data_IF_726607417333
#
_entry.id   IF_726607417333
#
_cell.length_a   1.000
_cell.length_b   1.000
_cell.length_c   1.000
_cell.angle_alpha   90.00
_cell.angle_beta   90.00
_cell.angle_gamma   90.00
#
_symmetry.space_group_name_H-M   'P 1'
#
loop_
_entity.id
_entity.type
_entity.pdbx_description
1 polymer ?
#
# COMPACT_ATOMS: atom_id res chain seq x y z
N UNK A 1 7.04 18.24 10.62
CA UNK A 1 7.36 17.87 9.47
C UNK A 1 6.63 18.48 8.57
N UNK A 2 6.91 18.17 6.89
CA UNK A 2 5.94 18.54 5.93
C UNK A 2 5.83 17.60 5.29
N UNK A 3 5.06 16.75 4.46
CA UNK A 3 4.91 15.51 3.85
C UNK A 3 3.75 15.82 2.98
N UNK A 4 4.41 14.76 1.60
CA UNK A 4 3.22 15.01 0.25
C UNK A 4 3.47 13.98 -0.94
N UNK A 5 3.05 14.52 -1.99
CA UNK A 5 3.31 13.62 -3.00
C UNK A 5 2.77 14.12 -4.25
N UNK A 6 3.50 13.36 -5.37
CA UNK A 6 3.46 13.80 -6.56
C UNK A 6 4.30 15.23 -6.96
N UNK A 7 3.13 16.37 -7.36
CA UNK A 7 3.51 17.67 -7.98
C UNK A 7 3.49 17.90 -6.23
N UNK A 8 3.76 17.46 -5.10
CA UNK A 8 4.37 18.13 -3.83
C UNK A 8 5.81 18.42 -3.94
N UNK A 9 6.31 17.76 -4.82
CA UNK A 9 7.98 17.53 -5.34
C UNK A 9 8.20 18.92 -5.75
N UNK A 10 7.30 19.91 -6.10
CA UNK A 10 6.85 21.50 -6.49
C UNK A 10 7.11 22.22 -5.03
N UNK A 11 5.62 21.78 -4.49
CA UNK A 11 4.99 22.58 -3.60
C UNK A 11 5.81 22.81 -2.03
N UNK A 12 6.68 21.36 -1.58
CA UNK A 12 7.12 21.32 -0.76
C UNK A 12 8.43 21.95 -0.58
N UNK A 13 9.90 21.70 -1.49
CA UNK A 13 10.68 22.38 -1.32
C UNK A 13 10.28 23.70 -1.38
N UNK A 14 9.72 24.29 -1.74
CA UNK A 14 9.00 25.79 -2.10
C UNK A 14 8.76 26.62 -0.58
N UNK A 15 7.68 25.24 0.00
CA UNK A 15 7.30 25.88 1.26
C UNK A 15 8.60 25.55 2.34
N UNK A 16 9.21 24.33 2.32
CA UNK A 16 10.33 24.26 2.95
C UNK A 16 11.31 25.76 3.03
N UNK A 17 11.81 25.77 1.49
CA UNK A 17 12.99 26.50 1.78
C UNK A 17 12.36 28.54 2.07
N UNK A 18 10.73 28.55 2.61
CA UNK A 18 10.16 29.71 2.88
C UNK A 18 10.61 29.42 4.33
N UNK A 19 10.08 28.30 5.10
CA UNK A 19 10.30 28.09 6.70
C UNK A 19 11.98 28.19 7.29
N UNK A 20 12.68 27.76 6.28
CA UNK A 20 13.89 27.68 6.62
C UNK A 20 14.19 29.31 7.12
N UNK A 21 13.86 30.44 5.84
CA UNK A 21 14.21 31.51 5.48
C UNK A 21 13.50 32.44 6.79
N UNK A 22 11.82 32.07 6.63
CA UNK A 22 11.09 32.65 7.87
C UNK A 22 10.83 31.41 8.42
N UNK A 23 11.59 31.30 9.77
CA UNK A 23 10.50 30.39 10.86
C UNK A 23 9.21 31.05 11.01
N UNK A 24 8.51 30.34 11.51
CA UNK A 24 7.30 30.41 12.42
C UNK A 24 7.21 30.39 13.94
N UNK A 25 6.99 31.38 14.55
CA UNK A 25 7.33 31.58 16.14
C UNK A 25 6.60 30.05 16.32
N UNK A 26 6.70 29.69 17.59
CA UNK A 26 6.14 28.48 17.88
C UNK A 26 6.26 26.75 17.31
N UNK A 27 6.90 27.25 15.98
CA UNK A 27 6.75 25.69 15.35
C UNK A 27 8.22 25.64 15.01
N UNK A 28 8.50 24.09 14.99
CA UNK A 28 10.27 23.70 14.77
C UNK A 28 9.99 22.84 13.63
N UNK A 29 10.83 23.53 12.45
CA UNK A 29 10.78 22.42 11.42
C UNK A 29 11.96 21.33 11.46
N UNK A 30 11.18 20.09 11.67
CA UNK A 30 12.21 19.08 11.32
C UNK A 30 12.46 18.34 10.57
N UNK A 31 11.82 18.52 9.82
CA UNK A 31 12.25 17.52 7.96
C UNK A 31 11.14 17.55 7.25
N UNK A 32 11.09 16.99 6.30
CA UNK A 32 10.16 16.89 4.81
C UNK A 32 10.34 15.34 4.40
N UNK A 33 9.35 14.85 4.14
CA UNK A 33 9.22 13.48 3.03
C UNK A 33 8.32 13.50 2.11
N UNK A 34 8.74 13.54 0.74
CA UNK A 34 8.14 13.02 -0.57
C UNK A 34 8.18 11.88 -1.61
N UNK A 35 6.50 11.45 -1.75
CA UNK A 35 6.78 10.25 -2.16
C UNK A 35 6.75 10.71 -3.65
N UNK A 36 6.56 10.17 -4.24
CA UNK A 36 7.09 10.15 -6.18
C UNK A 36 7.31 11.17 -6.54
N UNK A 37 8.04 12.36 -6.15
CA UNK A 37 8.13 13.63 -6.21
C UNK A 37 8.19 14.35 -7.72
N UNK A 38 7.81 14.74 -8.42
CA UNK A 38 7.58 15.64 -9.87
C UNK A 38 8.61 17.15 -9.67
N UNK A 39 9.73 16.59 -9.48
CA UNK A 39 10.88 17.75 -8.92
C UNK A 39 11.45 18.43 -10.41
N UNK A 40 11.31 17.53 -11.48
CA UNK A 40 12.17 18.96 -12.56
C UNK A 40 11.54 18.27 -14.09
N UNK A 41 11.04 18.96 -14.72
CA UNK A 41 10.23 19.03 -15.91
C UNK A 41 11.18 17.93 -16.64
N UNK A 42 12.31 18.46 -17.10
CA UNK A 42 13.04 18.08 -17.89
C UNK A 42 13.57 16.51 -17.38
N UNK A 43 14.47 16.25 -16.40
CA UNK A 43 14.75 14.87 -15.55
C UNK A 43 14.00 14.36 -15.39
N UNK A 44 12.55 14.35 -15.09
CA UNK A 44 11.49 13.25 -14.87
C UNK A 44 11.09 13.15 -15.90
N UNK A 45 10.27 13.82 -16.90
CA UNK A 45 9.88 13.27 -18.37
C UNK A 45 10.60 13.10 -19.16
N UNK A 46 11.94 12.90 -19.16
CA UNK A 46 13.09 12.36 -20.10
C UNK A 46 13.29 11.30 -19.43
N UNK A 47 13.01 10.37 -18.19
CA UNK A 47 12.88 9.36 -17.56
C UNK A 47 12.04 8.50 -18.05
N UNK A 48 11.02 8.94 -18.72
CA UNK A 48 9.22 7.99 -18.74
C UNK A 48 9.90 7.15 -19.75
N UNK A 49 10.87 7.37 -20.76
CA UNK A 49 10.92 6.47 -22.18
C UNK A 49 11.57 5.64 -21.71
N UNK A 50 12.94 5.47 -20.98
CA UNK A 50 13.44 4.49 -19.93
C UNK A 50 12.47 3.72 -19.10
N UNK A 51 11.43 4.43 -18.48
CA UNK A 51 10.62 3.24 -17.74
C UNK A 51 9.51 2.34 -18.89
N UNK A 52 9.26 3.27 -19.67
CA UNK A 52 7.84 2.24 -20.18
C UNK A 52 9.05 1.46 -21.07
N UNK A 53 10.10 1.54 -21.95
CA UNK A 53 11.07 0.45 -22.34
C UNK A 53 11.61 -0.72 -21.12
N UNK A 54 11.79 -1.08 -20.21
CA UNK A 54 12.21 -1.59 -18.80
C UNK A 54 11.05 -2.47 -18.61
N UNK A 55 9.50 -1.68 -18.59
CA UNK A 55 8.57 -2.45 -18.18
C UNK A 55 7.69 -3.40 -19.00
N UNK A 56 8.00 -3.19 -20.40
CA UNK A 56 7.84 -4.36 -21.25
C UNK A 56 6.59 -3.03 -22.20
N UNK A 57 6.70 -1.88 -22.00
CA UNK A 57 5.24 -1.19 -22.64
C UNK A 57 5.40 -0.46 -24.10
N UNK A 58 6.77 -0.69 -24.36
CA UNK A 58 6.99 0.11 -25.32
C UNK A 58 8.24 -0.90 -26.60
N UNK A 59 8.76 -1.07 -27.20
CA UNK A 59 9.02 -1.58 -28.35
C UNK A 59 10.65 -1.74 -28.28
N UNK A 60 12.06 -2.20 -28.30
CA UNK A 60 13.44 -1.54 -28.37
C UNK A 60 13.92 -0.64 -29.63
N UNK A 61 12.96 -0.84 -30.93
CA UNK A 61 12.49 -0.56 -31.77
C UNK A 61 12.50 1.41 -31.75
N UNK A 62 10.74 1.16 -30.93
CA UNK A 62 10.61 2.78 -30.48
C UNK A 62 11.17 3.26 -29.72
N UNK A 63 12.09 2.18 -28.29
CA UNK A 63 12.91 2.91 -27.87
C UNK A 63 14.24 3.66 -28.20
N UNK A 64 14.96 2.94 -29.47
CA UNK A 64 16.03 3.17 -29.87
C UNK A 64 15.77 4.60 -30.79
N UNK A 65 14.22 4.65 -31.46
CA UNK A 65 13.95 5.53 -32.35
C UNK A 65 14.15 6.90 -31.76
N UNK A 66 13.16 6.76 -30.42
CA UNK A 66 13.53 7.91 -29.44
C UNK A 66 14.38 8.20 -28.86
N UNK A 67 15.98 7.53 -28.63
CA UNK A 67 16.88 7.77 -28.15
C UNK A 67 17.43 8.84 -29.06
N UNK A 68 17.33 8.16 -30.29
CA UNK A 68 18.15 9.08 -30.98
C UNK A 68 17.45 9.97 -32.19
N UNK A 69 16.22 10.09 -32.06
CA UNK A 69 15.32 11.71 -31.90
C UNK A 69 14.99 12.79 -31.16
N UNK A 70 15.50 12.22 -30.06
CA UNK A 70 14.63 13.36 -28.93
C UNK A 70 16.15 13.79 -27.98
N UNK A 71 17.39 13.48 -28.45
CA UNK A 71 18.28 13.82 -27.23
C UNK A 71 19.04 14.97 -26.98
N UNK A 72 18.40 16.06 -27.57
CA UNK A 72 18.00 17.35 -26.54
C UNK A 72 16.89 18.49 -26.96
N UNK A 73 15.80 17.09 -26.05
CA UNK A 73 14.27 17.71 -26.40
C UNK A 73 13.93 17.29 -24.62
N UNK A 74 13.43 18.30 -24.18
CA UNK A 74 12.38 17.77 -22.58
C UNK A 74 11.06 17.30 -23.23
N UNK A 75 11.52 15.87 -23.25
CA UNK A 75 9.62 14.94 -23.48
C UNK A 75 8.50 15.60 -22.78
N UNK A 76 8.38 15.95 -22.12
CA UNK A 76 7.08 16.68 -21.73
C UNK A 76 6.78 18.10 -22.38
N UNK A 77 7.75 18.39 -23.25
CA UNK A 77 7.54 19.69 -24.48
C UNK A 77 6.68 18.76 -24.94
N UNK A 78 7.02 17.94 -26.01
CA UNK A 78 6.67 16.54 -26.87
C UNK A 78 5.69 16.11 -26.17
N UNK A 79 5.25 15.51 -25.36
CA UNK A 79 3.96 14.92 -24.61
C UNK A 79 2.94 15.42 -24.01
N UNK A 80 3.31 16.77 -23.50
CA UNK A 80 1.93 17.37 -22.66
C UNK A 80 1.89 18.81 -22.69
N UNK A 81 2.61 19.67 -23.88
CA UNK A 81 2.78 20.88 -24.58
C UNK A 81 2.49 20.47 -26.23
N UNK A 82 3.28 21.74 -26.61
CA UNK A 82 3.11 21.64 -28.04
C UNK A 82 3.70 20.22 -28.56
N UNK A 83 2.85 19.36 -28.87
CA UNK A 83 3.48 18.04 -29.65
C UNK A 83 4.10 18.39 -30.52
N UNK A 84 5.53 18.01 -30.49
CA UNK A 84 6.63 17.50 -31.44
C UNK A 84 6.01 17.33 -32.88
N UNK A 85 6.35 18.18 -33.76
CA UNK A 85 5.87 17.67 -35.02
C UNK A 85 7.42 17.24 -36.34
N UNK A 86 8.69 16.94 -35.31
CA UNK A 86 9.80 16.90 -35.54
C UNK A 86 9.69 15.03 -35.54
N UNK A 87 10.81 14.58 -36.07
CA UNK A 87 10.70 13.02 -35.99
C UNK A 87 11.31 12.43 -34.29
N UNK A 88 11.63 13.49 -33.53
CA UNK A 88 11.46 12.70 -31.94
C UNK A 88 9.86 12.80 -31.67
N UNK A 89 8.87 14.01 -32.21
CA UNK A 89 7.11 13.60 -32.09
C UNK A 89 6.72 12.28 -32.63
N UNK A 90 6.97 11.74 -34.08
CA UNK A 90 6.90 10.74 -34.78
C UNK A 90 7.14 9.62 -33.59
N UNK A 91 8.26 9.71 -33.35
CA UNK A 91 9.06 8.59 -32.56
C UNK A 91 7.95 8.07 -31.27
N UNK A 92 7.53 9.04 -30.71
CA UNK A 92 7.09 9.52 -29.32
C UNK A 92 5.46 8.98 -29.43
N UNK A 93 5.06 9.45 -31.00
CA UNK A 93 3.39 9.00 -30.40
C UNK A 93 3.21 7.64 -31.23
N UNK A 94 4.33 7.05 -31.76
CA UNK A 94 4.41 5.74 -32.17
C UNK A 94 4.59 4.79 -30.74
N UNK A 95 5.83 5.13 -30.00
CA UNK A 95 5.81 4.38 -28.18
C UNK A 95 4.52 4.57 -27.80
N UNK A 96 3.51 5.87 -27.33
CA UNK A 96 2.37 5.83 -27.04
C UNK A 96 1.52 4.87 -27.81
N UNK A 97 1.08 4.39 -28.96
CA UNK A 97 0.36 3.98 -29.48
C UNK A 97 0.81 2.38 -28.78
N UNK A 98 2.18 1.74 -29.14
CA UNK A 98 2.25 0.45 -28.83
C UNK A 98 1.80 0.42 -27.32
N UNK A 99 2.96 1.22 -26.26
CA UNK A 99 2.03 1.41 -25.13
C UNK A 99 0.55 1.02 -24.55
N UNK A 100 -0.13 1.69 -25.47
CA UNK A 100 -2.18 1.40 -25.39
C UNK A 100 -2.56 1.61 -24.05
N UNK A 101 -2.06 3.23 -23.54
CA UNK A 101 -2.28 3.76 -22.18
C UNK A 101 -3.64 3.26 -21.78
N UNK A 102 -4.93 3.54 -23.03
CA UNK A 102 -5.78 3.38 -22.56
C UNK A 102 -6.98 2.63 -21.67
N UNK A 103 -6.35 1.51 -21.17
CA UNK A 103 -6.30 0.69 -20.19
C UNK A 103 -5.49 0.28 -19.39
N UNK A 104 -4.86 0.73 -19.17
CA UNK A 104 -3.35 1.17 -18.10
C UNK A 104 -4.14 2.14 -17.44
N UNK A 105 -3.56 1.23 -15.56
CA UNK A 105 -3.59 2.87 -14.76
C UNK A 105 -1.95 2.79 -14.67
N UNK A 106 -1.67 3.94 -15.18
CA UNK A 106 -0.30 4.64 -14.99
C UNK A 106 0.33 5.03 -13.64
N UNK A 107 -0.93 5.14 -12.69
CA UNK A 107 -0.09 5.44 -10.83
C UNK A 107 -0.21 4.20 -10.75
N UNK A 108 -0.55 2.57 -10.84
CA UNK A 108 -0.35 1.69 -10.64
C UNK A 108 0.08 0.48 -11.81
N UNK A 109 1.01 0.27 -12.28
CA UNK A 109 1.67 0.00 -13.57
C UNK A 109 0.66 -2.09 -13.27
N UNK A 110 0.69 -2.39 -12.40
CA UNK A 110 0.47 -3.96 -12.00
C UNK A 110 -0.70 -4.26 -11.27
N UNK A 111 -1.18 -3.18 -11.57
CA UNK A 111 -2.77 -2.94 -10.75
C UNK A 111 -3.39 -2.87 -12.11
N UNK A 112 -4.94 -2.99 -11.56
CA UNK A 112 -6.21 -3.11 -12.50
C UNK A 112 -6.86 -1.56 -12.93
N UNK A 113 -6.95 -1.12 -13.88
CA UNK A 113 -7.50 0.26 -14.41
C UNK A 113 -8.92 0.37 -13.65
N UNK A 114 -9.75 1.22 -13.27
CA UNK A 114 -10.70 1.41 -13.18
C UNK A 114 -11.79 1.04 -14.11
N UNK A 115 -12.75 0.05 -14.62
CA UNK A 115 -13.94 0.19 -15.75
C UNK A 115 -14.84 0.46 -15.73
N UNK A 116 -15.84 0.91 -14.12
CA UNK A 116 -16.75 0.98 -13.76
C UNK A 116 -16.84 2.77 -13.80
N UNK A 117 -17.48 2.59 -15.34
CA UNK A 117 -18.74 4.02 -15.85
C UNK A 117 -19.80 3.55 -15.40
N UNK A 118 -20.52 4.15 -14.84
CA UNK A 118 -22.25 4.29 -14.19
C UNK A 118 -22.75 3.14 -13.65
N UNK A 119 -21.83 2.13 -13.54
CA UNK A 119 -22.38 0.68 -12.29
C UNK A 119 -22.31 0.87 -11.41
N UNK A 120 -22.17 2.33 -10.59
CA UNK A 120 -22.15 2.39 -9.09
C UNK A 120 -23.33 2.45 -8.45
N UNK A 121 -24.69 2.26 -9.09
CA UNK A 121 -25.97 1.77 -8.49
C UNK A 121 -26.07 -0.01 -8.66
N UNK A 122 -25.47 -0.57 -9.16
CA UNK A 122 -25.69 -2.16 -9.48
C UNK A 122 -24.46 -3.19 -8.41
N UNK A 123 -23.74 -2.13 -8.05
CA UNK A 123 -23.03 -3.02 -7.27
C UNK A 123 -23.43 -3.24 -5.48
N UNK A 124 -24.59 -4.02 -5.32
CA UNK A 124 -25.24 -4.64 -4.11
C UNK A 124 -24.65 -5.73 -4.47
N UNK A 125 -23.42 -6.00 -3.19
CA UNK A 125 -22.96 -7.35 -3.22
C UNK A 125 -22.10 -8.26 -3.78
N UNK A 126 -21.08 -7.82 -4.09
CA UNK A 126 -19.98 -9.11 -4.56
C UNK A 126 -18.69 -8.18 -4.18
N UNK A 127 -18.23 -9.54 -3.11
CA UNK A 127 -17.04 -9.89 -2.07
C UNK A 127 -15.84 -9.57 -3.35
N UNK A 128 -15.73 -8.93 -4.20
CA UNK A 128 -14.43 -9.26 -4.03
C UNK A 128 -13.06 -8.91 -3.60
N UNK A 129 -12.45 -10.03 -3.46
CA UNK A 129 -11.35 -10.13 -2.70
C UNK A 129 -9.78 -10.01 -3.38
N UNK A 130 -9.39 -8.63 -3.03
CA UNK A 130 -7.98 -8.78 -3.86
C UNK A 130 -6.65 -9.97 -3.03
N UNK A 131 -5.80 -10.23 -4.09
CA UNK A 131 -5.26 -11.25 -3.79
C UNK A 131 -3.77 -10.44 -3.57
N UNK A 132 -3.69 -10.83 -1.91
CA UNK A 132 -2.23 -10.48 -0.86
C UNK A 132 -2.00 -8.88 -1.18
N UNK A 133 -2.27 -7.76 -0.08
CA UNK A 133 -1.94 -6.89 0.66
C UNK A 133 -2.55 -5.84 -0.10
N UNK A 134 -4.01 -5.25 0.26
CA UNK A 134 -4.62 -3.94 -0.07
C UNK A 134 -5.73 -3.99 -1.01
N UNK A 135 -7.16 -3.19 -0.30
CA UNK A 135 -8.60 -2.96 -0.65
C UNK A 135 -8.15 -2.02 -1.40
N UNK A 136 -7.26 -1.47 -1.97
CA UNK A 136 -7.11 -0.46 -2.56
C UNK A 136 -7.49 -1.27 -4.22
N UNK A 137 -8.73 -1.51 -4.81
CA UNK A 137 -9.12 -1.98 -5.72
C UNK A 137 -9.10 -0.29 -6.84
N UNK A 138 -9.14 -0.57 -8.34
CA UNK A 138 -8.95 0.00 -9.44
C UNK A 138 -9.76 1.67 -8.47
N UNK A 139 -11.14 1.44 -8.61
CA UNK A 139 -12.06 2.03 -8.74
C UNK A 139 -11.79 3.08 -7.17
N UNK A 140 -11.33 2.92 -6.30
CA UNK A 140 -10.70 3.65 -4.81
C UNK A 140 -11.26 5.46 -4.94
N UNK A 141 -11.11 5.88 -5.87
CA UNK A 141 -11.32 7.12 -5.80
C UNK A 141 -12.91 7.46 -6.50
N UNK A 142 -13.62 6.61 -6.93
CA UNK A 142 -14.92 7.31 -7.31
C UNK A 142 -15.41 7.03 -5.92
N UNK A 143 -15.33 5.55 -5.14
CA UNK A 143 -15.77 5.12 -3.90
C UNK A 143 -15.04 6.66 -3.00
N UNK A 144 -14.33 7.48 -3.11
CA UNK A 144 -14.11 8.14 -1.76
C UNK A 144 -14.71 9.80 -2.29
N UNK A 145 -15.17 9.82 -3.56
CA UNK A 145 -16.36 10.88 -4.56
C UNK A 145 -17.45 10.77 -3.82
N UNK A 146 -18.10 9.30 -3.96
CA UNK A 146 -19.38 9.10 -3.07
C UNK A 146 -19.42 9.66 -1.99
N UNK A 147 -18.41 8.91 -1.00
CA UNK A 147 -18.51 9.08 0.55
C UNK A 147 -18.68 10.39 0.73
N UNK A 148 -17.72 11.44 0.08
CA UNK A 148 -16.86 13.14 0.10
C UNK A 148 -18.34 13.91 0.23
N UNK A 149 -18.99 13.30 -0.97
CA UNK A 149 -20.50 13.60 -1.42
C UNK A 149 -21.81 13.37 -0.34
N UNK A 150 -21.54 12.58 0.55
CA UNK A 150 -22.77 12.61 1.53
C UNK A 150 -23.05 13.93 2.04
N UNK A 151 -24.27 14.01 2.21
CA UNK A 151 -24.70 15.13 3.20
C UNK A 151 -24.28 14.80 4.69
N UNK A 152 -24.33 13.76 5.33
CA UNK A 152 -23.92 13.60 6.58
C UNK A 152 -22.76 13.89 7.00
N UNK A 153 -21.83 13.17 5.58
CA UNK A 153 -20.80 13.00 6.08
C UNK A 153 -20.05 14.65 5.79
N UNK A 154 -20.71 15.18 4.93
CA UNK A 154 -20.28 16.96 4.74
C UNK A 154 -20.45 17.68 6.07
N UNK A 155 -21.72 17.51 6.72
CA UNK A 155 -21.91 18.01 8.48
C UNK A 155 -21.46 17.48 9.05
N UNK A 156 -20.66 16.38 9.27
CA UNK A 156 -19.66 15.78 10.36
C UNK A 156 -18.35 16.53 10.50
N UNK A 157 -17.75 16.63 9.04
CA UNK A 157 -16.35 17.22 8.85
C UNK A 157 -16.95 18.66 8.29
N UNK A 158 -17.86 19.90 8.94
CA UNK A 158 -18.44 20.72 8.57
C UNK A 158 -18.36 21.61 7.02
N UNK A 159 -18.52 21.26 6.11
CA UNK A 159 -18.02 21.33 4.73
C UNK A 159 -19.57 21.90 4.37
N UNK A 160 -20.79 21.43 4.82
CA UNK A 160 -22.16 21.59 4.68
C UNK A 160 -22.41 22.98 4.82
N UNK A 161 -23.01 24.00 3.87
CA UNK A 161 -23.16 25.16 3.83
C UNK A 161 -24.75 25.44 3.35
N UNK A 162 -26.14 24.64 3.72
CA UNK A 162 -27.27 24.60 3.18
C UNK A 162 -27.43 23.31 1.83
N UNK A 163 -26.09 23.02 1.10
CA UNK A 163 -26.52 22.52 0.02
C UNK A 163 -25.17 21.28 0.04
N UNK A 164 -25.40 20.46 -0.58
CA UNK A 164 -24.35 19.38 -0.63
C UNK A 164 -23.32 19.73 -1.92
N UNK A 165 -22.06 19.93 -1.45
CA UNK A 165 -20.93 19.96 -2.77
C UNK A 165 -20.57 18.77 -3.24
N UNK A 166 -20.65 18.70 -4.34
CA UNK A 166 -19.96 17.60 -5.44
C UNK A 166 -18.91 17.60 -5.21
N UNK A 167 -18.04 16.66 -4.21
CA UNK A 167 -16.79 16.85 -3.89
C UNK A 167 -16.07 15.74 -5.52
N UNK A 168 -14.60 16.39 -5.59
CA UNK A 168 -13.59 15.65 -6.62
C UNK A 168 -12.53 15.73 -6.02
N UNK A 169 -11.70 14.71 -6.59
CA UNK A 169 -10.68 14.57 -6.35
C UNK A 169 -9.40 15.26 -6.98
N UNK A 170 -9.74 15.63 -7.98
CA UNK A 170 -8.61 17.03 -8.90
C UNK A 170 -9.86 18.09 -9.60
N UNK A 171 -9.36 19.17 -9.25
CA UNK A 171 -10.16 20.38 -10.12
C UNK A 171 -9.54 20.56 -11.29
N UNK A 172 -9.81 19.96 -12.61
CA UNK A 172 -9.34 20.15 -13.61
C UNK A 172 -8.96 21.55 -13.71
N UNK A 173 -10.16 22.53 -14.04
CA UNK A 173 -9.97 23.64 -14.14
C UNK A 173 -8.89 24.89 -13.57
N UNK A 174 -8.72 24.43 -12.38
CA UNK A 174 -7.66 24.54 -11.55
C UNK A 174 -5.78 24.29 -11.95
N UNK A 175 -5.84 23.07 -12.60
CA UNK A 175 -4.77 22.50 -13.62
C UNK A 175 -4.56 23.58 -14.72
N UNK A 176 -5.65 23.43 -15.62
CA UNK A 176 -5.69 24.32 -16.92
C UNK A 176 -5.04 25.41 -16.53
N UNK A 177 -5.52 26.54 -15.77
CA UNK A 177 -4.68 27.68 -15.20
C UNK A 177 -3.75 28.26 -14.20
N UNK A 178 -3.47 27.26 -13.99
CA UNK A 178 -2.11 27.21 -12.97
C UNK A 178 -1.00 26.81 -13.60
N UNK A 179 -0.11 27.98 -13.67
CA UNK A 179 0.88 28.47 -13.96
C UNK A 179 1.86 27.31 -13.59
N UNK A 180 2.80 26.50 -14.45
CA UNK A 180 3.84 25.81 -13.63
C UNK A 180 4.59 26.11 -13.33
N UNK A 181 5.71 25.51 -12.66
CA UNK A 181 7.09 25.43 -12.06
C UNK A 181 7.60 24.75 -12.70
N UNK A 182 8.71 24.88 -13.74
CA UNK A 182 9.52 23.67 -14.49
C UNK A 182 9.92 22.65 -13.15
N UNK A 183 10.70 23.32 -12.19
CA UNK A 183 11.99 22.92 -11.14
C UNK A 183 11.70 23.48 -10.23
N UNK A 184 11.99 22.61 -9.31
CA UNK A 184 12.00 22.80 -7.35
C UNK A 184 13.64 22.61 -6.98
N UNK A 185 14.29 22.24 -7.94
CA UNK A 185 16.25 21.55 -7.84
C UNK A 185 16.94 23.34 -7.20
N UNK A 186 16.96 24.04 -7.56
CA UNK A 186 17.23 25.64 -6.89
C UNK A 186 16.91 25.56 -5.49
N UNK A 187 16.03 25.41 -4.80
CA UNK A 187 15.51 25.38 -3.72
C UNK A 187 16.04 24.29 -2.50
N UNK A 188 16.64 23.18 -3.26
CA UNK A 188 17.42 21.97 -2.46
C UNK A 188 18.56 22.79 -1.55
N UNK A 189 19.93 23.32 -2.12
CA UNK A 189 20.78 23.85 -1.72
C UNK A 189 20.47 24.64 -0.60
N UNK A 190 19.55 25.61 -0.14
CA UNK A 190 18.93 26.34 0.96
C UNK A 190 18.42 25.40 1.93
N UNK A 191 17.25 24.11 1.36
CA UNK A 191 16.87 23.37 2.75
C UNK A 191 18.00 22.29 2.98
N UNK A 192 18.94 21.56 2.28
CA UNK A 192 19.92 20.71 2.50
C UNK A 192 20.82 21.18 3.91
N UNK A 193 21.47 22.59 3.36
CA UNK A 193 22.46 23.40 3.88
C UNK A 193 21.59 23.77 5.54
N UNK A 194 20.19 23.46 5.94
CA UNK A 194 19.64 23.74 7.25
C UNK A 194 19.75 22.68 8.10
N UNK A 195 20.06 21.29 7.35
CA UNK A 195 20.02 20.36 8.21
C UNK A 195 19.03 19.52 8.52
N UNK A 196 18.02 19.27 7.50
CA UNK A 196 16.86 19.09 8.09
C UNK A 196 16.95 17.58 7.53
N UNK A 197 16.21 16.93 8.22
CA UNK A 197 15.77 15.65 7.56
C UNK A 197 15.07 15.05 6.55
N UNK A 198 15.79 14.89 5.66
CA UNK A 198 14.75 14.79 4.23
C UNK A 198 14.57 13.19 3.74
N UNK A 199 13.44 12.60 3.73
CA UNK A 199 13.30 11.15 2.84
C UNK A 199 12.50 11.53 1.49
N UNK A 200 12.84 11.08 0.74
CA UNK A 200 12.35 10.96 -1.13
C UNK A 200 12.17 9.35 -0.90
N UNK A 201 11.25 8.93 -1.56
CA UNK A 201 10.46 7.98 -1.97
C UNK A 201 9.72 7.52 -3.10
N UNK A 202 9.80 6.34 -3.70
CA UNK A 202 9.28 6.40 -4.97
C UNK A 202 8.38 4.84 -4.65
N UNK A 203 7.12 4.54 -5.41
CA UNK A 203 6.81 3.03 -6.06
C UNK A 203 7.88 2.71 -7.10
N UNK A 204 8.28 2.06 -6.85
CA UNK A 204 8.92 1.24 -8.26
C UNK A 204 7.99 0.64 -9.94
N UNK A 205 6.79 1.09 -9.14
CA UNK A 205 5.83 1.12 -10.18
C UNK A 205 4.80 1.91 -10.84
N UNK A 206 4.97 2.92 -10.12
CA UNK A 206 4.66 4.39 -10.77
C UNK A 206 4.81 4.83 -11.92
N UNK A 207 4.41 5.32 -13.04
CA UNK A 207 4.86 5.27 -14.58
C UNK A 207 4.67 6.72 -14.73
N UNK A 208 3.69 7.58 -13.69
CA UNK A 208 3.66 9.11 -13.70
C UNK A 208 4.67 10.10 -13.44
N UNK A 209 5.28 9.89 -12.13
CA UNK A 209 6.57 9.86 -11.28
C UNK A 209 7.83 8.80 -11.46
N UNK A 210 7.68 8.15 -12.25
CA UNK A 210 9.04 6.35 -11.63
C UNK A 210 10.27 7.06 -10.85
N UNK A 211 10.51 6.36 -10.39
CA UNK A 211 12.18 6.03 -9.49
C UNK A 211 13.29 6.75 -10.07
N UNK A 212 13.64 6.52 -11.60
CA UNK A 212 14.33 6.56 -12.33
C UNK A 212 14.25 8.38 -12.45
N UNK A 213 13.80 8.61 -12.76
CA UNK A 213 13.56 10.52 -13.16
C UNK A 213 13.96 10.80 -11.14
N UNK A 214 13.45 10.46 -10.86
CA UNK A 214 14.26 10.66 -8.96
C UNK A 214 15.46 10.52 -8.70
N UNK A 215 15.86 9.13 -9.35
CA UNK A 215 17.31 8.81 -8.77
C UNK A 215 18.32 9.83 -9.42
N UNK A 216 17.89 10.55 -11.18
CA UNK A 216 18.67 11.02 -11.76
C UNK A 216 19.06 12.62 -11.42
N UNK A 217 17.92 13.24 -10.50
CA UNK A 217 17.97 14.29 -10.35
C UNK A 217 18.68 14.92 -8.95
N UNK A 218 18.72 13.00 -8.47
CA UNK A 218 19.34 13.29 -7.01
C UNK A 218 20.89 13.09 -7.13
N UNK A 219 21.18 12.84 -8.23
CA UNK A 219 22.63 12.81 -8.77
C UNK A 219 23.33 13.62 -9.94
N UNK A 220 23.80 13.25 -10.67
CA UNK A 220 24.69 13.95 -11.46
C UNK A 220 24.17 14.93 -12.80
N UNK A 221 22.70 14.28 -12.99
CA UNK A 221 21.29 15.30 -13.47
C UNK A 221 20.93 16.17 -12.73
N UNK A 222 21.29 16.32 -11.65
CA UNK A 222 20.48 17.50 -11.02
C UNK A 222 21.36 17.71 -10.28
N UNK A 223 21.27 17.59 -8.21
CA UNK A 223 21.71 17.94 -7.52
C UNK A 223 23.20 17.52 -7.09
N UNK A 224 23.85 16.23 -8.00
CA UNK A 224 24.57 15.46 -7.80
C UNK A 224 25.44 15.28 -6.34
N UNK A 225 24.53 15.04 -5.37
CA UNK A 225 23.90 14.54 -4.19
C UNK A 225 25.26 13.48 -3.76
N UNK A 226 26.13 13.27 -2.85
CA UNK A 226 27.43 12.95 -2.15
C UNK A 226 27.19 11.53 -1.55
N UNK A 227 26.91 9.96 -2.12
CA UNK A 227 26.50 9.18 -1.46
C UNK A 227 27.61 8.97 -0.11
N UNK A 228 26.68 8.65 0.88
CA UNK A 228 27.33 8.21 2.45
C UNK A 228 26.69 6.88 2.51
N UNK A 229 25.49 6.13 2.35
CA UNK A 229 25.40 4.84 2.49
C UNK A 229 25.20 4.17 1.14
N UNK A 230 25.41 3.50 0.42
CA UNK A 230 25.31 2.59 -0.88
C UNK A 230 24.21 1.87 -0.94
N UNK A 231 23.32 2.53 -2.38
CA UNK A 231 22.48 1.15 -2.98
C UNK A 231 22.40 0.21 -2.06
N UNK A 232 21.23 -0.20 -1.30
CA UNK A 232 21.05 -1.64 -0.74
C UNK A 232 19.48 -1.69 -0.06
N UNK A 233 19.24 -3.43 -0.50
CA UNK A 233 18.26 -3.57 0.08
C UNK A 233 17.52 -3.39 1.43
N UNK A 234 16.45 -3.13 1.46
CA UNK A 234 15.32 -2.96 2.83
C UNK A 234 14.82 -4.13 2.85
N UNK A 235 14.28 -4.06 4.15
CA UNK A 235 13.01 -4.85 4.86
C UNK A 235 12.11 -4.90 5.31
N UNK A 236 10.69 -4.61 5.57
CA UNK A 236 9.14 -4.23 6.20
C UNK A 236 9.89 -5.50 7.42
N UNK A 237 8.86 -4.74 7.92
CA UNK A 237 7.92 -5.53 9.39
C UNK A 237 7.71 -7.16 8.98
N UNK A 238 7.73 -7.56 8.04
CA UNK A 238 7.14 -9.00 7.43
C UNK A 238 8.09 -9.35 7.12
N UNK A 239 9.60 -9.26 7.32
CA UNK A 239 10.90 -9.75 6.97
C UNK A 239 10.79 -9.68 5.32
N UNK A 240 10.44 -9.38 4.47
CA UNK A 240 10.22 -9.19 3.00
C UNK A 240 11.41 -8.00 2.63
N UNK A 241 11.52 -8.22 1.44
CA UNK A 241 12.10 -7.21 0.34
C UNK A 241 11.27 -5.87 0.63
N UNK A 242 11.30 -5.08 0.66
CA UNK A 242 10.49 -3.84 0.72
C UNK A 242 10.64 -2.99 -0.08
N UNK A 243 12.22 -2.95 -0.65
CA UNK A 243 12.77 -2.40 -1.71
C UNK A 243 14.08 -1.70 -1.69
N UNK A 244 14.81 -0.86 -2.22
CA UNK A 244 16.11 -0.25 -2.04
C UNK A 244 16.21 1.07 -1.43
N UNK A 245 17.08 1.16 -0.91
CA UNK A 245 17.67 2.42 0.06
C UNK A 245 18.81 2.84 -0.37
N UNK A 246 19.35 4.26 -0.57
CA UNK A 246 20.67 4.99 -0.30
C UNK A 246 20.38 6.46 0.23
N UNK A 247 21.59 6.54 0.93
CA UNK A 247 21.39 7.63 1.89
C UNK A 247 22.77 8.58 0.79
N UNK A 248 22.37 10.07 0.92
CA UNK A 248 23.38 10.73 0.36
C UNK A 248 23.74 11.77 1.77
N UNK A 249 22.82 13.01 2.05
CA UNK A 249 23.76 14.20 2.88
C UNK A 249 22.84 13.28 3.91
N UNK A 250 21.83 14.60 4.24
CA UNK A 250 20.87 14.80 5.15
C UNK A 250 19.23 13.69 4.36
N UNK A 251 19.65 13.47 2.93
CA UNK A 251 18.47 13.12 2.11
C UNK A 251 18.55 11.45 1.91
N UNK A 252 17.66 10.84 2.46
CA UNK A 252 17.28 9.05 2.05
C UNK A 252 16.61 9.30 0.93
N UNK A 253 16.91 8.08 0.28
CA UNK A 253 16.44 8.28 -1.09
C UNK A 253 15.32 6.43 -1.18
N UNK A 254 14.81 5.74 -0.90
CA UNK A 254 13.86 4.82 -0.88
C UNK A 254 12.80 4.06 -1.98
N UNK A 255 13.27 3.12 -2.36
CA UNK A 255 11.76 2.28 -3.61
C UNK A 255 11.39 2.04 -2.61
N UNK A 256 10.34 1.76 -2.71
CA UNK A 256 9.11 0.57 -2.16
C UNK A 256 8.72 -0.29 -3.41
N UNK A 257 9.05 -1.77 -3.30
CA UNK A 257 8.55 -2.78 -4.02
C UNK A 257 7.26 -3.01 -4.34
N UNK A 258 6.91 -3.10 -5.94
CA UNK A 258 5.86 -3.18 -6.02
C UNK A 258 4.72 -1.96 -5.64
N UNK A 259 5.06 -0.67 -5.57
CA UNK A 259 4.05 -0.05 -5.14
C UNK A 259 4.00 1.23 -6.20
N UNK A 260 2.63 1.56 -6.68
CA UNK A 260 2.56 2.85 -7.41
C UNK A 260 2.64 3.67 -6.88
N UNK A 261 2.06 5.14 -7.11
CA UNK A 261 2.27 6.30 -7.37
C UNK A 261 1.44 6.80 -5.92
N UNK A 262 0.77 5.93 -5.09
CA UNK A 262 -0.13 6.58 -3.67
C UNK A 262 0.37 5.49 -3.17
N UNK A 263 2.08 4.85 -2.89
CA UNK A 263 2.62 3.98 -1.79
C UNK A 263 1.69 3.63 -0.72
N UNK A 264 1.48 4.53 -0.02
CA UNK A 264 0.18 4.14 1.25
C UNK A 264 -0.21 3.28 1.05
N UNK A 265 -1.23 3.94 -0.16
CA UNK A 265 -2.43 3.04 -0.48
C UNK A 265 -2.37 1.58 -1.14
N UNK A 266 -1.61 1.40 -1.75
CA UNK A 266 -0.86 0.28 -2.22
C UNK A 266 -0.02 -1.15 -1.49
N UNK A 267 0.85 -0.07 -1.02
CA UNK A 267 1.90 -0.70 0.50
C UNK A 267 1.65 -0.13 1.54
N UNK A 268 1.02 -0.61 2.67
CA UNK A 268 0.51 0.32 3.80
C UNK A 268 1.58 -0.21 4.53
N UNK A 269 1.92 -1.33 5.07
CA UNK A 269 2.47 -1.45 5.71
C UNK A 269 4.20 -1.26 5.63
N UNK A 270 4.85 -1.24 4.60
CA UNK A 270 5.76 -0.61 4.15
C UNK A 270 5.96 0.58 4.46
N UNK A 271 4.73 1.01 3.40
CA UNK A 271 4.76 2.86 3.77
C UNK A 271 4.78 3.11 5.41
N UNK A 272 3.62 2.74 6.27
CA UNK A 272 3.83 3.44 7.12
C UNK A 272 5.13 2.80 8.26
N UNK A 273 5.86 1.59 8.16
CA UNK A 273 7.50 1.18 8.43
C UNK A 273 8.29 2.22 8.18
N UNK A 274 8.52 2.67 6.74
CA UNK A 274 9.16 4.16 6.30
C UNK A 274 9.12 5.31 6.77
N UNK A 275 7.42 5.29 7.25
CA UNK A 275 6.87 6.96 7.77
C UNK A 275 7.85 6.73 9.47
N UNK A 276 7.71 5.66 9.89
CA UNK A 276 7.61 5.70 11.31
C UNK A 276 9.31 5.25 11.67
N UNK A 277 9.83 4.62 10.77
CA UNK A 277 11.39 5.09 10.73
C UNK A 277 11.99 6.57 10.55
N UNK A 278 11.15 7.17 9.74
CA UNK A 278 11.59 8.73 9.37
C UNK A 278 11.53 9.60 10.40
N UNK A 279 9.86 9.81 10.81
CA UNK A 279 9.70 10.24 11.91
C UNK A 279 10.77 10.02 13.37
N UNK A 280 10.38 8.90 13.71
CA UNK A 280 11.21 8.52 15.17
C UNK A 280 12.57 7.89 15.11
N UNK A 281 13.08 7.73 14.12
CA UNK A 281 14.19 7.11 14.16
C UNK A 281 14.45 5.47 14.14
N UNK A 282 14.92 4.87 13.49
CA UNK A 282 15.56 3.25 13.35
C UNK A 282 15.00 3.03 14.63
N UNK A 283 15.73 3.10 16.19
CA UNK A 283 15.45 2.48 16.87
C UNK A 283 14.10 2.39 17.39
N UNK A 284 12.91 3.20 17.43
CA UNK A 284 12.51 3.19 17.50
C UNK A 284 11.43 2.75 16.60
N UNK A 285 11.28 2.45 15.65
CA UNK A 285 10.54 2.09 14.21
C UNK A 285 10.72 0.15 14.60
N UNK A 286 11.92 0.22 14.84
CA UNK A 286 12.41 -1.83 15.31
C UNK A 286 11.67 -2.28 16.32
N UNK A 287 10.75 -1.27 17.03
CA UNK A 287 9.80 -1.90 18.50
C UNK A 287 8.15 -1.28 17.99
N UNK A 288 8.13 -0.79 17.03
CA UNK A 288 6.72 -0.81 16.59
C UNK A 288 5.99 -1.80 16.44
N UNK A 289 4.84 -1.92 16.46
CA UNK A 289 4.00 -2.72 16.44
C UNK A 289 3.38 -2.82 15.28
N UNK A 290 3.53 -3.51 14.31
CA UNK A 290 2.91 -3.49 12.95
C UNK A 290 1.61 -4.54 13.01
N UNK A 291 0.76 -4.29 12.42
CA UNK A 291 -0.60 -5.31 11.78
C UNK A 291 0.17 -6.34 11.30
N UNK A 292 0.00 -7.55 11.81
CA UNK A 292 0.05 -8.90 11.25
C UNK A 292 -0.97 -9.67 10.30
N UNK A 293 -0.46 -9.69 9.19
CA UNK A 293 -1.71 -10.40 8.62
C UNK A 293 -1.32 -12.21 8.68
N UNK A 294 -2.91 -12.75 8.59
CA UNK A 294 -3.25 -14.22 9.08
C UNK A 294 -2.01 -14.78 8.07
N UNK A 295 -1.45 -14.70 7.17
CA UNK A 295 -1.21 -15.56 6.43
C UNK A 295 0.43 -15.15 5.61
N UNK A 296 1.41 -14.89 6.96
CA UNK A 296 2.47 -14.54 6.81
C UNK A 296 3.48 -15.45 7.22
N UNK A 297 2.71 -17.08 7.44
CA UNK A 297 3.24 -17.91 7.65
C UNK A 297 3.62 -18.77 6.47
N UNK A 298 3.31 -18.17 5.46
CA UNK A 298 3.08 -18.74 3.70
C UNK A 298 4.18 -17.92 3.10
N UNK A 299 4.43 -16.54 3.74
CA UNK A 299 5.54 -16.48 3.55
C UNK A 299 7.11 -16.73 4.38
N UNK A 300 6.60 -17.31 5.17
CA UNK A 300 7.96 -17.96 6.13
C UNK A 300 8.48 -16.56 7.35
N UNK A 301 7.81 -15.60 7.13
CA UNK A 301 7.90 -14.62 8.01
C UNK A 301 7.56 -15.22 9.76
N UNK A 302 6.79 -15.65 9.77
CA UNK A 302 6.27 -16.56 11.21
C UNK A 302 7.25 -17.66 10.77
N UNK A 303 8.14 -17.98 11.15
CA UNK A 303 8.83 -19.39 11.04
C UNK A 303 8.00 -20.37 12.26
N UNK A 304 7.80 -19.77 13.11
CA UNK A 304 6.77 -20.91 14.03
C UNK A 304 5.53 -20.79 14.09
N UNK A 305 4.81 -20.47 13.35
CA UNK A 305 3.27 -20.99 12.78
C UNK A 305 3.18 -22.41 13.01
N UNK A 306 3.62 -23.33 12.50
CA UNK A 306 3.41 -24.69 12.47
C UNK A 306 3.89 -25.56 13.66
N UNK A 307 4.57 -24.97 14.90
CA UNK A 307 5.18 -25.26 15.57
C UNK A 307 4.33 -24.92 17.30
N UNK A 308 3.26 -24.39 16.75
CA UNK A 308 1.82 -24.17 17.84
C UNK A 308 0.91 -25.14 17.34
N UNK A 309 0.97 -26.22 16.67
CA UNK A 309 -0.12 -27.00 16.41
C UNK A 309 0.43 -28.46 16.84
N UNK A 310 -0.13 -29.17 18.16
CA UNK A 310 0.04 -30.39 19.06
C UNK A 310 0.77 -30.64 19.93
N UNK A 311 0.75 -29.58 21.08
CA UNK A 311 1.31 -30.49 21.87
C UNK A 311 -0.20 -30.69 22.72
N UNK A 312 -1.10 -31.68 22.06
CA UNK A 312 -1.95 -32.20 23.50
C UNK A 312 -1.53 -32.66 24.15
N UNK A 313 -1.59 -32.13 25.18
CA UNK A 313 -0.62 -31.74 26.68
C UNK A 313 -0.52 -33.40 26.98
N UNK A 314 0.52 -33.79 27.72
CA UNK A 314 -0.01 -35.38 28.01
C UNK A 314 -0.93 -35.69 28.76
N UNK A 315 -1.13 -35.02 29.42
CA UNK A 315 -2.24 -34.75 30.71
C UNK A 315 -3.86 -35.27 29.86
N UNK A 316 -4.31 -34.67 28.99
CA UNK A 316 -5.35 -34.96 28.11
C UNK A 316 -5.37 -37.04 27.83
N UNK A 317 -4.22 -37.21 27.50
CA UNK A 317 -3.92 -38.99 27.33
C UNK A 317 -3.91 -39.58 28.89
N UNK A 318 -3.45 -38.74 29.46
CA UNK A 318 -3.49 -39.42 30.69
C UNK A 318 -5.43 -39.32 31.25
N UNK A 319 -6.04 -37.97 31.26
CA UNK A 319 -7.26 -38.14 31.31
C UNK A 319 -8.15 -39.24 30.46
N UNK A 320 -8.18 -39.38 29.55
CA UNK A 320 -8.63 -40.46 28.63
C UNK A 320 -8.30 -42.04 28.71
N UNK A 321 -6.80 -41.68 29.12
CA UNK A 321 -6.40 -43.42 29.78
C UNK A 321 -7.32 -43.47 31.01
N UNK A 322 -7.57 -42.78 32.01
CA UNK A 322 -8.05 -42.90 33.07
C UNK A 322 -8.96 -43.10 33.00
N UNK A 323 -10.04 -42.37 32.41
CA UNK A 323 -11.81 -42.58 32.11
C UNK A 323 -12.11 -44.45 31.58
N UNK A 324 -10.88 -44.24 30.72
CA UNK A 324 -11.03 -46.11 30.17
C UNK A 324 -11.49 -46.92 31.13
N UNK A 325 -10.18 -46.99 31.87
CA UNK A 325 -10.03 -47.76 33.36
C UNK A 325 -11.02 -47.85 34.20
N UNK A 326 -11.92 -46.52 34.32
CA UNK A 326 -13.25 -46.56 34.70
C UNK A 326 -13.98 -47.03 34.74
N UNK A 327 -14.15 -46.92 33.34
CA UNK A 327 -15.33 -47.41 32.49
C UNK A 327 -15.22 -48.51 32.16
N UNK A 328 -13.96 -49.53 32.23
CA UNK A 328 -13.77 -51.14 32.33
C UNK A 328 -14.48 -51.65 33.86
N UNK A 329 -13.38 -50.69 34.72
CA UNK A 329 -14.12 -51.09 36.39
C UNK A 329 -15.25 -51.35 36.55
N UNK A 330 -16.21 -49.56 36.26
CA UNK A 330 -17.49 -49.88 36.55
C UNK A 330 -18.74 -50.88 35.85
N UNK A 331 -18.09 -51.02 34.66
CA UNK A 331 -18.89 -52.04 34.17
C UNK A 331 -18.80 -53.44 34.32
N UNK A 332 -17.30 -54.32 34.69
CA UNK A 332 -17.13 -54.86 35.59
C UNK A 332 -17.76 -55.16 36.89
N UNK A 333 -18.15 -54.45 37.49
CA UNK A 333 -18.89 -54.54 38.73
C UNK A 333 -20.25 -54.41 38.55
N UNK A 334 -20.74 -54.06 37.56
CA UNK A 334 -22.31 -54.06 37.14
C UNK A 334 -22.72 -55.07 36.59
N UNK A 335 -21.49 -55.73 35.42
CA UNK A 335 -21.91 -57.17 35.14
C UNK A 335 -22.07 -58.38 36.44
N UNK A 336 -21.14 -58.02 37.17
CA UNK A 336 -21.37 -59.02 38.15
C UNK A 336 -22.42 -58.95 39.27
N UNK A 337 -22.57 -57.52 39.45
CA UNK A 337 -24.17 -56.98 39.86
C UNK A 337 -25.32 -57.87 39.52
N UNK A 338 -25.14 -57.94 37.95
CA UNK A 338 -26.45 -58.17 37.21
C UNK A 338 -26.83 -60.14 37.42
N UNK A 339 -25.38 -60.16 36.63
CA UNK A 339 -24.94 -62.17 37.37
C UNK A 339 -25.53 -62.63 38.49
N UNK A 340 -25.56 -62.40 39.61
CA UNK A 340 -25.72 -62.13 40.69
C UNK A 340 -27.62 -62.42 40.66
N UNK A 341 -28.01 -62.17 40.33
CA UNK A 341 -29.60 -60.91 40.45
C UNK A 341 -30.40 -62.71 39.14
N UNK A 342 -30.11 -63.63 38.72
CA UNK A 342 -31.26 -64.52 38.17
C UNK A 342 -31.61 -65.69 38.66
N UNK A 343 -31.60 -66.25 40.15
CA UNK A 343 -31.98 -66.73 40.73
C UNK A 343 -32.82 -66.71 41.88
N UNK A 344 -33.87 -66.40 41.73
CA UNK A 344 -35.11 -66.32 42.83
C UNK A 344 -36.22 -66.66 41.94
N UNK A 345 -37.16 -67.56 41.66
CA UNK A 345 -38.60 -67.88 41.10
C UNK A 345 -39.51 -67.54 42.20
N UNK A 346 -40.43 -67.03 42.11
CA UNK A 346 -41.97 -66.77 42.61
C UNK A 346 -43.17 -67.39 41.62
N UNK A 347 -44.44 -68.06 41.89
CA UNK A 347 -45.17 -68.40 41.38
C UNK A 347 -46.41 -67.65 41.36
N UNK A 348 -47.07 -66.79 40.42
CA UNK A 348 -48.60 -66.30 40.76
C UNK A 348 -49.74 -66.93 40.82
N UNK A 349 -50.56 -66.45 41.38
CA UNK A 349 -52.30 -66.57 41.21
C UNK A 349 -52.85 -64.93 41.58
N UNK A 350 -53.64 -64.99 40.14
CA UNK A 350 -54.92 -64.05 39.72
C UNK A 350 -55.87 -63.34 41.14
N UNK A 351 -56.18 -62.22 40.93
CA UNK A 351 -57.33 -61.23 41.94
C UNK A 351 -58.08 -61.21 40.84
N UNK A 352 -59.27 -60.31 41.92
CA UNK A 352 -60.45 -59.92 41.41
C UNK A 352 -60.70 -57.99 41.56
N UNK A 353 -60.96 -57.32 40.83
CA UNK A 353 -62.00 -56.24 40.51
C UNK A 353 -62.36 -55.49 42.17
N UNK A 354 -62.31 -53.90 41.42
CA UNK A 354 -62.92 -52.89 40.72
C UNK A 354 -62.71 -51.61 41.10
N UNK A 355 -62.39 -51.21 40.11
CA UNK A 355 -62.92 -49.52 40.11
C UNK A 355 -63.82 -48.44 40.76
N UNK A 356 -63.45 -47.57 41.04
CA UNK A 356 -64.15 -46.34 40.39
C UNK A 356 -63.77 -45.12 41.14
N UNK A 357 -63.32 -44.16 40.37
CA UNK A 357 -63.77 -42.86 39.80
C UNK A 357 -63.85 -41.17 40.36
N UNK A 358 -62.83 -40.82 39.94
CA UNK A 358 -62.78 -39.22 39.87
C UNK A 358 -64.29 -38.38 40.10
N UNK A 359 -63.98 -37.05 39.70
CA UNK A 359 -63.13 -35.79 39.61
C UNK A 359 -62.30 -35.37 40.56
#
# INVERSE_FOLDING_TARGET
YITGESYAGIYIPFLTEKLVKAPLSGVELKGFAIGNPFTDEAIDSNSQMDYDYNHGLISIESYKAIQKSCQNKVLAQCLYYDRCSDDCGKALDEANAEANTTYLDPYYLVGDKCVLDDQITTLQYHYVRPLHRGTVGPCSANFATTYLSQENVQQAIHAFENTTISWSQCNFNISEIYSRTYSALPKYPTILSAGLKALIYSGDVDSVVNFIGTQRWLTTDGLNLTVKDKWHAWFGPDKQLAGYTERYTNLTFTTIKGAGHMVPAVRPLHGLYLFECFIYGEQACKNFDYPKDELEYVSGAEPDYFDDDSSVSFTVYLYIAAAAVLAVIVGGVWWQRISRRKTAYVELKSGATTYQTQP
#
